data_IF_100184958984
#
_entry.id   IF_100184958984
#
_cell.length_a   1.000
_cell.length_b   1.000
_cell.length_c   1.000
_cell.angle_alpha   90.00
_cell.angle_beta   90.00
_cell.angle_gamma   90.00
#
_symmetry.space_group_name_H-M   'P 1'
#
loop_
_entity.id
_entity.type
_entity.pdbx_description
1 polymer ?
#
# COMPACT_ATOMS: atom_id res chain seq x y z
N UNK A 1 8.53 41.17 -19.45
CA UNK A 1 7.80 42.43 -18.88
C UNK A 1 8.46 42.88 -17.82
N UNK A 2 8.59 41.66 -16.72
CA UNK A 2 9.56 42.19 -15.41
C UNK A 2 10.81 42.98 -15.67
N UNK A 3 11.17 42.39 -16.58
CA UNK A 3 12.94 42.81 -16.45
C UNK A 3 12.87 44.17 -17.33
N UNK A 4 11.83 44.33 -18.19
CA UNK A 4 11.88 46.13 -17.99
C UNK A 4 11.14 47.23 -17.67
N UNK A 5 10.41 46.02 -16.62
CA UNK A 5 9.78 47.34 -15.61
C UNK A 5 10.98 47.44 -14.54
N UNK A 6 11.90 46.74 -14.42
CA UNK A 6 12.87 46.53 -13.40
C UNK A 6 13.78 47.70 -13.53
N UNK A 7 14.19 47.67 -15.14
CA UNK A 7 14.91 48.46 -15.59
C UNK A 7 14.38 49.97 -15.90
N UNK A 8 13.13 50.58 -15.68
CA UNK A 8 12.60 51.51 -15.63
C UNK A 8 12.48 51.69 -14.10
N UNK A 9 12.54 51.52 -13.23
CA UNK A 9 12.53 51.64 -11.50
C UNK A 9 14.09 51.85 -11.11
N UNK A 10 15.07 51.46 -11.89
CA UNK A 10 16.45 50.96 -11.84
C UNK A 10 17.45 51.83 -12.69
N UNK A 11 16.89 52.90 -12.67
CA UNK A 11 18.12 53.89 -13.65
C UNK A 11 19.55 54.00 -13.29
N UNK A 12 19.81 53.34 -12.10
CA UNK A 12 21.17 53.65 -12.22
C UNK A 12 22.06 51.84 -12.19
N UNK A 13 21.33 51.14 -12.18
CA UNK A 13 22.42 49.93 -12.53
C UNK A 13 22.88 49.98 -14.14
N UNK A 14 24.18 49.27 -13.87
CA UNK A 14 24.89 49.54 -14.87
C UNK A 14 24.66 48.14 -16.24
N UNK A 15 24.57 49.02 -17.22
CA UNK A 15 23.74 47.77 -18.34
C UNK A 15 24.97 46.48 -18.54
N UNK A 16 25.85 46.60 -18.42
CA UNK A 16 26.74 45.88 -18.24
C UNK A 16 26.76 44.86 -17.22
N UNK A 17 26.75 45.12 -15.85
CA UNK A 17 26.25 44.34 -14.81
C UNK A 17 24.85 43.57 -14.97
N UNK A 18 23.86 44.38 -15.16
CA UNK A 18 22.73 42.99 -16.23
C UNK A 18 22.68 42.59 -16.96
N UNK A 19 23.71 42.62 -18.13
CA UNK A 19 23.91 41.94 -19.04
C UNK A 19 24.94 40.85 -18.63
N UNK A 20 25.87 41.10 -17.59
CA UNK A 20 26.50 39.75 -16.62
C UNK A 20 25.56 38.91 -16.19
N UNK A 21 24.56 39.31 -15.22
CA UNK A 21 23.61 38.72 -14.47
C UNK A 21 22.77 37.84 -15.13
N UNK A 22 22.45 38.26 -16.58
CA UNK A 22 21.63 37.21 -17.22
C UNK A 22 22.55 36.73 -17.77
N UNK A 23 24.01 36.80 -18.14
CA UNK A 23 24.09 35.73 -18.80
C UNK A 23 25.20 34.88 -17.78
N UNK A 24 25.29 34.99 -17.18
CA UNK A 24 26.28 33.97 -15.87
C UNK A 24 25.46 33.64 -14.84
N UNK A 25 24.57 35.08 -13.98
CA UNK A 25 23.54 34.62 -12.77
C UNK A 25 22.56 34.01 -13.11
N UNK A 26 22.47 33.27 -13.95
CA UNK A 26 20.87 32.76 -14.11
C UNK A 26 21.20 31.39 -15.25
N UNK A 27 19.98 30.33 -14.76
CA UNK A 27 20.04 29.23 -15.61
C UNK A 27 19.09 29.40 -17.23
N UNK A 28 20.45 29.10 -17.89
CA UNK A 28 19.86 29.49 -19.15
C UNK A 28 18.72 27.75 -19.75
N UNK A 29 17.48 28.08 -19.83
CA UNK A 29 16.18 27.46 -20.04
C UNK A 29 16.26 27.06 -21.98
N UNK A 30 15.27 26.17 -22.16
CA UNK A 30 15.37 26.00 -23.38
C UNK A 30 15.01 27.21 -24.56
N UNK A 31 13.69 27.87 -24.26
CA UNK A 31 13.67 29.22 -24.66
C UNK A 31 14.36 30.50 -24.40
N UNK A 32 15.19 30.62 -25.87
CA UNK A 32 15.93 31.59 -25.60
C UNK A 32 15.79 33.04 -26.25
N UNK A 33 16.50 33.49 -25.44
CA UNK A 33 16.20 34.80 -26.50
C UNK A 33 17.21 35.69 -26.09
N UNK A 34 18.27 36.45 -26.80
CA UNK A 34 19.01 37.46 -26.50
C UNK A 34 19.30 39.00 -27.86
N UNK A 35 19.60 39.64 -26.98
CA UNK A 35 20.00 41.21 -27.87
C UNK A 35 21.27 41.67 -28.16
N UNK A 36 21.67 42.00 -29.18
CA UNK A 36 22.97 42.84 -28.99
C UNK A 36 22.40 44.56 -29.01
N UNK A 37 22.44 45.48 -28.04
CA UNK A 37 22.65 47.10 -27.96
C UNK A 37 23.72 47.29 -27.47
N UNK A 38 23.90 49.08 -27.70
CA UNK A 38 24.16 50.05 -27.25
C UNK A 38 24.28 50.42 -26.26
N UNK A 39 22.83 50.77 -25.79
CA UNK A 39 22.56 51.42 -24.61
C UNK A 39 21.34 50.51 -23.96
N UNK A 40 20.60 51.52 -22.74
CA UNK A 40 19.56 51.05 -21.92
C UNK A 40 18.06 51.78 -22.78
N UNK A 41 18.38 52.41 -23.44
CA UNK A 41 17.20 53.10 -24.08
C UNK A 41 17.09 52.26 -25.46
N UNK A 42 18.15 51.33 -26.17
CA UNK A 42 17.89 50.65 -27.30
C UNK A 42 17.17 49.45 -26.36
N UNK A 43 17.14 48.71 -25.50
CA UNK A 43 17.31 47.77 -24.90
C UNK A 43 16.02 47.89 -24.52
N UNK A 44 15.44 48.91 -23.91
CA UNK A 44 14.18 49.05 -23.63
C UNK A 44 13.41 49.34 -24.90
N UNK A 45 13.57 49.97 -25.89
CA UNK A 45 12.46 50.28 -27.20
C UNK A 45 12.71 48.56 -27.54
N UNK A 46 13.98 47.67 -27.62
CA UNK A 46 13.90 46.65 -27.93
C UNK A 46 12.24 45.23 -27.46
N UNK A 47 12.97 45.18 -25.93
CA UNK A 47 12.13 44.81 -25.24
C UNK A 47 10.65 45.30 -25.03
N UNK A 48 9.86 46.84 -25.59
CA UNK A 48 8.37 46.60 -25.19
C UNK A 48 8.30 46.42 -26.87
N UNK A 49 8.73 46.59 -27.97
CA UNK A 49 8.61 46.15 -29.29
C UNK A 49 8.45 44.93 -29.48
N UNK A 50 9.32 43.62 -28.65
CA UNK A 50 9.04 42.55 -28.81
C UNK A 50 7.41 41.79 -27.95
N UNK A 51 7.74 42.44 -26.77
CA UNK A 51 6.23 42.56 -25.65
C UNK A 51 5.00 42.90 -26.83
N UNK A 52 4.82 43.99 -27.86
CA UNK A 52 3.97 44.42 -28.19
C UNK A 52 3.50 43.86 -29.72
N UNK A 53 4.37 43.05 -29.68
CA UNK A 53 3.58 41.71 -31.13
C UNK A 53 4.84 40.66 -32.08
N UNK A 54 6.27 40.97 -31.01
CA UNK A 54 6.79 40.01 -31.42
C UNK A 54 7.78 40.35 -32.76
N UNK A 55 7.84 41.68 -33.53
CA UNK A 55 8.35 41.83 -34.59
C UNK A 55 9.79 41.57 -34.70
N UNK A 56 10.38 40.53 -35.29
CA UNK A 56 11.39 40.52 -35.52
C UNK A 56 12.23 41.67 -36.29
N UNK A 57 12.99 42.43 -35.00
CA UNK A 57 13.77 43.50 -35.19
C UNK A 57 14.82 43.02 -35.52
N UNK A 58 16.24 43.22 -36.32
CA UNK A 58 17.46 42.69 -37.03
C UNK A 58 18.28 42.33 -35.76
N UNK A 59 17.97 43.23 -34.16
CA UNK A 59 18.96 42.91 -33.28
C UNK A 59 18.29 41.87 -32.20
N UNK A 60 17.62 41.29 -32.72
CA UNK A 60 16.82 40.31 -31.55
C UNK A 60 16.71 38.89 -31.94
N UNK A 61 17.44 38.02 -31.41
CA UNK A 61 17.70 35.95 -31.59
C UNK A 61 16.82 35.16 -30.70
N UNK A 62 16.23 34.65 -31.44
CA UNK A 62 14.95 33.52 -30.83
C UNK A 62 15.35 32.31 -31.10
N UNK A 63 15.19 31.29 -29.96
CA UNK A 63 15.15 29.96 -30.76
C UNK A 63 14.39 29.22 -29.24
N UNK A 64 14.14 27.73 -29.59
CA UNK A 64 13.01 26.79 -29.09
C UNK A 64 14.19 25.36 -29.18
N UNK A 65 14.52 24.74 -28.05
CA UNK A 65 15.15 23.13 -28.36
C UNK A 65 14.39 22.42 -27.49
N UNK A 66 14.36 21.28 -27.93
CA UNK A 66 14.42 19.86 -26.78
C UNK A 66 15.73 19.58 -26.17
N UNK A 67 16.18 18.75 -25.43
CA UNK A 67 16.96 18.63 -24.69
C UNK A 67 18.23 17.33 -25.59
N UNK A 68 16.79 16.86 -26.50
CA UNK A 68 17.65 15.43 -26.88
C UNK A 68 17.72 16.33 -28.47
N UNK A 69 17.45 16.72 -28.60
CA UNK A 69 17.61 17.00 -30.37
C UNK A 69 18.97 18.03 -30.72
N UNK A 70 19.94 18.03 -29.45
CA UNK A 70 21.40 19.17 -29.08
C UNK A 70 22.41 18.27 -29.48
N UNK A 71 21.72 19.08 -31.69
CA UNK A 71 23.25 19.04 -32.50
C UNK A 71 24.25 20.00 -32.20
N UNK A 72 25.60 19.42 -31.33
CA UNK A 72 26.11 20.96 -31.52
C UNK A 72 27.18 20.72 -32.91
N UNK A 73 27.52 21.26 -33.96
CA UNK A 73 27.96 21.14 -34.58
C UNK A 73 29.58 22.06 -33.98
N UNK A 74 30.64 21.02 -34.22
CA UNK A 74 31.69 21.40 -33.76
C UNK A 74 33.07 22.42 -34.39
N UNK A 75 32.53 22.75 -35.46
CA UNK A 75 32.88 24.46 -36.06
C UNK A 75 32.37 25.58 -35.72
N UNK A 76 31.34 25.34 -35.49
CA UNK A 76 29.85 26.58 -34.63
C UNK A 76 30.59 27.04 -33.51
N UNK A 77 30.90 25.94 -32.92
CA UNK A 77 31.37 25.94 -31.48
C UNK A 77 32.36 26.55 -31.40
N UNK A 78 33.59 26.07 -32.08
CA UNK A 78 34.73 26.56 -32.36
C UNK A 78 34.76 28.40 -32.61
N UNK A 79 34.16 28.42 -33.89
CA UNK A 79 33.71 29.86 -34.35
C UNK A 79 33.27 30.44 -33.15
N UNK A 80 32.07 30.31 -32.45
CA UNK A 80 31.80 31.18 -31.01
C UNK A 80 32.29 31.37 -30.18
N UNK A 81 33.26 30.40 -29.61
CA UNK A 81 34.13 31.02 -28.71
C UNK A 81 35.41 31.72 -29.38
N UNK A 82 35.73 31.71 -30.78
CA UNK A 82 37.11 32.26 -31.20
C UNK A 82 36.66 33.89 -31.42
N UNK A 83 35.24 34.15 -31.75
CA UNK A 83 34.53 35.65 -31.69
C UNK A 83 34.31 35.83 -30.53
N UNK A 84 34.45 35.05 -29.59
CA UNK A 84 34.41 36.04 -28.04
C UNK A 84 35.69 36.20 -27.39
N UNK A 85 36.53 35.49 -27.60
CA UNK A 85 38.87 35.65 -27.49
C UNK A 85 38.86 36.96 -28.06
N UNK A 86 38.33 36.92 -30.14
CA UNK A 86 38.68 38.14 -30.36
C UNK A 86 37.88 39.43 -29.53
N UNK A 87 36.91 39.85 -29.21
CA UNK A 87 36.51 40.59 -28.52
C UNK A 87 36.98 41.67 -27.75
N UNK A 88 38.06 41.13 -27.01
CA UNK A 88 39.36 41.64 -26.08
C UNK A 88 40.07 42.88 -27.10
N UNK A 89 40.55 42.10 -27.74
CA UNK A 89 41.47 42.95 -29.09
C UNK A 89 40.39 44.33 -30.21
N UNK A 90 39.60 44.18 -30.12
CA UNK A 90 38.40 44.71 -31.01
C UNK A 90 38.37 46.57 -30.85
N UNK A 91 38.78 47.21 -31.51
CA UNK A 91 38.55 48.85 -30.85
C UNK A 91 37.61 49.25 -31.89
N UNK A 92 36.96 48.47 -32.88
CA UNK A 92 35.97 49.19 -33.96
C UNK A 92 34.84 48.87 -32.91
N UNK A 93 34.05 49.37 -33.24
CA UNK A 93 32.66 49.68 -32.41
C UNK A 93 31.44 48.33 -33.51
N UNK A 94 31.72 48.51 -34.70
CA UNK A 94 30.95 47.62 -35.37
C UNK A 94 31.50 46.26 -35.85
N UNK A 95 32.75 45.84 -36.07
CA UNK A 95 33.14 45.28 -36.16
C UNK A 95 32.76 44.22 -34.42
N UNK A 96 32.98 44.84 -33.27
CA UNK A 96 32.49 44.40 -31.84
C UNK A 96 31.40 43.86 -32.02
N UNK A 97 30.04 44.35 -32.35
CA UNK A 97 28.99 44.58 -32.52
C UNK A 97 28.59 43.02 -33.39
N UNK A 98 29.18 42.80 -34.78
CA UNK A 98 29.27 41.82 -36.02
C UNK A 98 29.94 40.70 -34.83
N UNK A 99 30.54 40.64 -33.82
CA UNK A 99 31.38 39.41 -33.66
C UNK A 99 30.62 39.33 -32.42
N UNK A 100 29.68 40.35 -31.05
CA UNK A 100 29.00 39.86 -30.40
C UNK A 100 27.08 39.16 -31.38
N UNK A 101 27.14 39.75 -32.52
CA UNK A 101 25.84 38.89 -32.93
C UNK A 101 26.19 37.80 -33.39
N UNK A 102 27.17 37.08 -33.62
CA UNK A 102 28.03 35.83 -33.90
C UNK A 102 27.32 35.41 -32.83
N UNK A 103 27.80 35.41 -31.58
CA UNK A 103 27.89 34.61 -30.37
C UNK A 103 26.02 34.53 -29.56
N UNK A 104 25.30 36.01 -29.86
CA UNK A 104 24.28 35.68 -30.19
C UNK A 104 23.42 34.69 -30.27
N UNK A 105 23.83 34.56 -31.71
CA UNK A 105 22.34 32.93 -32.61
C UNK A 105 23.34 32.26 -32.17
N UNK A 106 24.52 31.89 -32.11
CA UNK A 106 24.91 30.52 -31.54
C UNK A 106 24.39 30.18 -29.71
N UNK A 107 24.48 31.06 -29.03
CA UNK A 107 24.02 31.30 -27.79
C UNK A 107 21.94 30.85 -28.29
N UNK A 108 21.45 31.59 -28.55
CA UNK A 108 20.35 31.16 -28.92
C UNK A 108 19.51 29.59 -29.21
N UNK A 109 20.57 29.45 -30.01
CA UNK A 109 20.63 27.87 -30.39
C UNK A 109 21.07 26.50 -29.37
N UNK A 110 21.47 27.31 -28.29
CA UNK A 110 22.14 26.19 -27.70
C UNK A 110 23.40 25.78 -26.99
N UNK A 111 24.01 26.59 -28.32
CA UNK A 111 25.26 26.35 -27.90
C UNK A 111 26.10 26.76 -26.66
N UNK A 112 26.70 25.63 -25.96
CA UNK A 112 27.81 26.07 -24.80
C UNK A 112 28.84 26.65 -25.36
N UNK A 113 28.77 27.70 -25.29
CA UNK A 113 29.91 29.01 -25.36
C UNK A 113 31.03 29.23 -24.08
N UNK A 114 32.40 29.79 -24.19
CA UNK A 114 33.34 30.36 -23.30
C UNK A 114 32.64 32.07 -22.70
N UNK A 115 31.40 31.81 -22.34
CA UNK A 115 30.63 33.16 -22.20
C UNK A 115 31.17 34.10 -21.06
N UNK A 116 32.01 33.36 -20.33
CA UNK A 116 32.98 33.31 -19.16
C UNK A 116 33.89 35.00 -19.74
N UNK A 117 34.66 34.12 -20.62
CA UNK A 117 35.76 35.38 -21.89
C UNK A 117 35.47 36.77 -21.51
N UNK A 118 33.49 36.76 -22.54
CA UNK A 118 33.16 38.06 -22.65
C UNK A 118 33.19 39.09 -21.34
N UNK A 119 33.63 38.59 -20.25
CA UNK A 119 33.30 39.64 -18.81
C UNK A 119 35.20 39.78 -18.01
N UNK A 120 35.92 38.70 -18.51
CA UNK A 120 37.43 38.57 -17.91
C UNK A 120 38.03 40.15 -17.92
N UNK A 121 38.37 40.44 -17.15
CA UNK A 121 39.19 41.48 -16.26
C UNK A 121 38.16 43.19 -16.45
N UNK A 122 36.83 43.31 -16.49
CA UNK A 122 36.31 44.21 -16.86
C UNK A 122 35.29 44.51 -15.69
N UNK A 123 35.37 43.84 -14.58
CA UNK A 123 35.16 44.16 -13.53
C UNK A 123 33.48 44.25 -12.86
N UNK A 124 32.64 43.70 -13.57
CA UNK A 124 31.09 43.48 -13.44
C UNK A 124 30.64 42.53 -12.37
N UNK A 125 29.93 42.67 -11.94
CA UNK A 125 29.03 42.39 -11.04
C UNK A 125 28.01 41.77 -11.08
N UNK A 126 27.23 40.66 -10.00
CA UNK A 126 25.21 40.51 -9.66
C UNK A 126 25.05 41.44 -9.23
N UNK A 127 23.93 41.89 -10.04
CA UNK A 127 22.96 42.82 -9.85
C UNK A 127 21.29 41.86 -9.37
N UNK A 128 20.50 42.23 -8.61
CA UNK A 128 19.64 41.52 -8.12
C UNK A 128 18.74 41.89 -9.41
N UNK A 129 18.30 41.39 -9.71
CA UNK A 129 17.43 41.10 -11.41
C UNK A 129 15.91 40.61 -10.75
N UNK A 130 14.86 40.65 -11.45
CA UNK A 130 13.46 39.94 -11.24
C UNK A 130 13.27 38.50 -11.64
N UNK A 131 12.94 37.72 -10.07
CA UNK A 131 13.04 35.97 -9.71
C UNK A 131 12.27 35.30 -11.31
N UNK A 132 12.73 34.35 -11.64
CA UNK A 132 12.17 33.61 -12.65
C UNK A 132 10.54 33.46 -12.87
N UNK A 133 9.90 33.97 -13.62
CA UNK A 133 7.85 34.11 -13.35
C UNK A 133 7.73 32.50 -13.68
N UNK A 134 7.99 31.91 -12.99
CA UNK A 134 7.37 29.83 -12.38
C UNK A 134 6.24 30.29 -12.93
N UNK A 135 5.43 28.99 -13.68
CA UNK A 135 4.29 28.64 -14.05
C UNK A 135 3.61 28.58 -12.95
N UNK A 136 2.27 29.00 -12.20
CA UNK A 136 1.85 28.77 -11.34
C UNK A 136 0.99 27.43 -11.32
N UNK A 137 0.93 26.26 -11.18
CA UNK A 137 0.01 25.12 -11.10
C UNK A 137 0.24 24.78 -9.85
N UNK A 138 -1.36 24.20 -9.49
CA UNK A 138 -2.02 24.21 -8.52
C UNK A 138 -1.34 22.75 -8.04
N UNK A 139 -0.12 22.10 -7.14
CA UNK A 139 0.17 20.61 -7.35
C UNK A 139 0.21 20.51 -5.37
N UNK A 140 -0.81 20.08 -5.37
CA UNK A 140 -1.13 19.82 -3.82
C UNK A 140 -2.03 18.24 -3.66
N UNK A 141 -1.25 17.94 -2.37
CA UNK A 141 -1.69 16.52 -2.23
C UNK A 141 -2.98 16.41 -1.67
N UNK A 142 -3.90 15.35 -2.30
CA UNK A 142 -5.38 14.94 -2.35
C UNK A 142 -5.75 14.78 -1.18
N UNK A 143 -7.22 15.07 -0.88
CA UNK A 143 -7.99 14.49 0.58
C UNK A 143 -7.77 13.52 0.77
N UNK A 144 -7.85 12.62 -0.11
CA UNK A 144 -7.66 10.98 0.77
C UNK A 144 -6.48 10.97 0.81
N UNK A 145 -5.46 11.45 0.01
CA UNK A 145 -3.87 11.52 1.20
C UNK A 145 -3.81 12.42 2.44
N UNK A 146 -4.44 12.88 2.44
CA UNK A 146 -4.94 13.65 4.18
C UNK A 146 -5.16 13.19 5.08
N UNK A 147 -6.66 12.47 4.66
CA UNK A 147 -7.18 11.17 4.99
C UNK A 147 -5.80 10.13 5.69
N UNK A 148 -5.47 9.55 4.40
CA UNK A 148 -4.50 8.62 4.64
C UNK A 148 -3.06 8.72 5.64
N UNK A 149 -2.71 10.23 5.62
CA UNK A 149 -2.59 11.09 6.52
C UNK A 149 -2.30 10.87 8.38
N UNK A 150 -3.94 11.47 7.93
CA UNK A 150 -4.00 11.37 9.30
C UNK A 150 -4.72 10.08 9.97
N UNK A 151 -4.84 8.88 9.46
CA UNK A 151 -5.01 7.85 10.00
C UNK A 151 -3.69 7.46 10.30
N UNK A 152 -2.46 7.76 9.23
CA UNK A 152 -1.36 7.27 9.69
C UNK A 152 -0.78 8.09 11.45
N UNK A 153 -1.36 9.07 11.40
CA UNK A 153 -1.05 10.12 12.78
C UNK A 153 -2.21 9.22 13.59
N UNK A 154 -3.39 8.49 13.58
CA UNK A 154 -3.68 7.90 14.48
C UNK A 154 -3.33 6.80 14.71
N UNK A 155 -2.57 6.11 13.74
CA UNK A 155 -1.10 5.07 14.03
C UNK A 155 0.02 5.47 15.01
N UNK A 156 0.14 6.88 15.65
CA UNK A 156 1.20 7.13 16.39
C UNK A 156 0.36 7.69 17.45
N UNK A 157 1.16 7.67 18.95
CA UNK A 157 0.41 7.55 20.15
C UNK A 157 0.61 9.12 20.26
N UNK A 158 -1.27 9.28 20.34
CA UNK A 158 -1.36 10.91 20.82
C UNK A 158 -2.51 11.20 21.16
N UNK A 159 -3.86 9.89 21.11
CA UNK A 159 -4.68 9.93 22.35
C UNK A 159 -4.96 8.91 23.25
N UNK A 160 -6.21 8.91 24.51
CA UNK A 160 -5.56 7.74 25.90
C UNK A 160 -5.61 6.55 25.31
N UNK A 161 -5.41 6.05 26.49
CA UNK A 161 -5.05 4.44 26.24
C UNK A 161 -5.57 3.57 26.15
N UNK A 162 -6.79 4.06 26.55
CA UNK A 162 -8.51 3.00 26.49
C UNK A 162 -9.32 2.19 25.26
N UNK A 163 -8.61 3.42 24.47
CA UNK A 163 -9.72 3.34 23.07
C UNK A 163 -8.83 2.47 21.55
N UNK A 164 -7.89 1.81 22.29
CA UNK A 164 -6.49 1.75 20.68
C UNK A 164 -6.63 0.34 20.90
N UNK A 165 -7.81 -0.24 19.87
CA UNK A 165 -7.79 -1.53 19.19
C UNK A 165 -7.21 -1.39 17.29
N UNK A 166 -6.29 -2.56 17.20
CA UNK A 166 -5.63 -2.57 15.95
C UNK A 166 -6.93 -2.38 15.00
N UNK A 167 -8.29 -2.77 15.14
CA UNK A 167 -8.92 -2.77 14.23
C UNK A 167 -10.62 -1.80 14.48
N UNK A 168 -10.04 -1.29 15.96
CA UNK A 168 -11.68 -0.52 15.90
C UNK A 168 -10.73 1.44 16.47
N UNK A 169 -10.45 1.92 15.31
CA UNK A 169 -10.38 3.27 15.62
C UNK A 169 -10.72 4.39 16.19
N UNK A 170 -11.29 4.22 15.90
CA UNK A 170 -12.73 5.53 16.47
C UNK A 170 -14.44 4.75 16.34
N UNK A 171 -14.34 4.91 17.89
CA UNK A 171 -15.51 4.94 18.32
C UNK A 171 -17.05 6.06 17.70
N UNK A 172 -17.67 5.83 16.86
CA UNK A 172 -18.84 6.61 16.07
C UNK A 172 -20.19 6.10 16.52
N UNK A 173 -20.55 5.77 17.33
CA UNK A 173 -21.60 5.31 18.05
C UNK A 173 -23.00 6.97 18.52
N UNK A 174 -23.95 6.46 18.10
CA UNK A 174 -24.91 7.30 18.31
C UNK A 174 -26.08 7.26 19.24
N UNK A 175 -27.19 7.41 19.03
CA UNK A 175 -28.31 7.29 19.47
C UNK A 175 -29.05 6.01 18.66
N UNK A 176 -28.11 5.71 17.38
CA UNK A 176 -29.26 4.51 16.88
C UNK A 176 -28.17 3.43 17.06
N UNK A 177 -27.19 3.32 17.53
CA UNK A 177 -26.62 2.23 18.35
C UNK A 177 -25.29 2.26 18.40
N UNK A 178 -24.54 0.92 18.93
CA UNK A 178 -23.41 1.30 19.00
C UNK A 178 -22.58 1.14 18.05
N UNK A 179 -21.35 1.41 17.43
CA UNK A 179 -20.79 2.16 16.13
C UNK A 179 -19.11 2.42 16.08
N UNK A 180 -18.49 1.10 15.92
CA UNK A 180 -17.18 1.44 15.33
C UNK A 180 -16.44 1.71 14.17
N UNK A 181 -15.20 2.48 13.90
CA UNK A 181 -15.27 2.97 12.32
C UNK A 181 -13.55 2.74 12.75
N UNK A 182 -12.83 1.97 11.11
CA UNK A 182 -11.64 2.03 10.94
C UNK A 182 -11.19 2.05 9.80
N UNK A 183 -9.73 2.98 9.50
CA UNK A 183 -9.25 2.84 8.43
C UNK A 183 -8.21 2.27 7.92
N UNK A 184 -8.58 0.92 7.11
CA UNK A 184 -7.33 0.34 6.19
C UNK A 184 -6.84 0.73 5.18
N UNK A 185 -5.58 1.11 5.40
CA UNK A 185 -4.91 2.07 4.39
C UNK A 185 -3.77 0.67 3.75
N UNK A 186 -3.58 -0.59 3.80
CA UNK A 186 -2.64 -1.04 3.08
C UNK A 186 -1.11 -1.37 3.82
N UNK A 187 -1.31 -0.20 4.79
CA UNK A 187 0.00 -0.32 5.38
C UNK A 187 0.35 -1.31 6.91
N UNK A 188 -1.12 -1.70 6.63
CA UNK A 188 -1.05 -3.06 7.77
C UNK A 188 -0.58 -4.21 8.28
N UNK A 189 0.10 -4.75 8.65
CA UNK A 189 0.84 -5.72 8.78
C UNK A 189 0.50 -6.52 8.84
N UNK A 190 -0.86 -7.29 9.17
CA UNK A 190 -1.70 -8.41 9.37
C UNK A 190 -2.39 -8.52 7.68
N UNK A 191 -2.28 -7.69 6.57
CA UNK A 191 -3.10 -8.07 5.04
C UNK A 191 -2.00 -8.46 5.11
N UNK A 192 -2.43 -9.47 3.68
CA UNK A 192 -1.95 -10.44 3.00
C UNK A 192 -2.15 -10.21 1.70
N UNK A 193 -0.61 -10.33 1.21
CA UNK A 193 -0.48 -9.62 -0.38
C UNK A 193 -0.40 -10.54 -1.43
N UNK A 194 -1.31 -10.16 -2.67
CA UNK A 194 -1.90 -11.17 -3.25
C UNK A 194 -0.67 -10.74 -4.45
N UNK A 195 -0.50 -12.07 -5.44
CA UNK A 195 0.52 -12.07 -6.26
C UNK A 195 0.25 -11.45 -8.13
N UNK A 196 -0.77 -11.76 -8.54
CA UNK A 196 -2.11 -10.94 -9.69
C UNK A 196 -2.17 -9.86 -9.93
N UNK A 197 -2.40 -9.14 -8.94
CA UNK A 197 -3.05 -7.92 -8.60
C UNK A 197 -2.07 -6.65 -8.14
N UNK A 198 -0.89 -6.72 -7.41
CA UNK A 198 -0.16 -6.19 -6.51
C UNK A 198 -1.19 -5.63 -5.10
N UNK A 199 -2.63 -6.09 -4.98
CA UNK A 199 -3.44 -5.39 -3.98
C UNK A 199 -3.23 -6.42 -2.52
N UNK A 200 -3.62 -6.11 -1.67
CA UNK A 200 -3.95 -6.81 -0.67
C UNK A 200 -4.69 -7.59 -0.12
N UNK A 201 -4.97 -8.36 0.82
CA UNK A 201 -6.40 -9.09 1.27
C UNK A 201 -6.67 -8.76 2.74
N UNK A 202 -8.03 -8.77 3.10
CA UNK A 202 -8.31 -8.60 4.48
C UNK A 202 -8.26 -10.12 5.19
N UNK A 203 -7.71 -10.59 6.17
CA UNK A 203 -7.64 -11.87 6.72
C UNK A 203 -9.03 -11.95 7.06
N UNK A 204 -9.65 -13.05 6.71
CA UNK A 204 -11.43 -13.23 7.31
C UNK A 204 -11.16 -13.13 9.07
N UNK A 205 -9.96 -14.09 9.60
CA UNK A 205 -10.17 -13.27 11.08
C UNK A 205 -9.79 -12.25 11.47
N UNK A 206 -9.53 -11.34 10.86
CA UNK A 206 -9.54 -9.82 11.33
C UNK A 206 -11.20 -8.90 11.49
N UNK A 207 -12.56 -9.77 10.74
CA UNK A 207 -13.61 -9.18 11.28
C UNK A 207 -13.92 -9.96 12.71
N UNK A 208 -13.24 -11.24 12.61
CA UNK A 208 -13.61 -12.10 14.35
C UNK A 208 -13.25 -11.02 15.23
N UNK A 209 -11.86 -10.48 15.00
CA UNK A 209 -11.45 -9.81 15.98
C UNK A 209 -11.86 -8.85 16.65
N UNK A 210 -12.30 -7.77 15.40
CA UNK A 210 -13.30 -6.59 15.10
C UNK A 210 -14.30 -6.66 16.02
N UNK A 211 -15.08 -7.98 15.73
CA UNK A 211 -16.39 -8.20 16.92
C UNK A 211 -16.26 -8.32 17.58
N UNK A 212 -15.15 -9.24 17.83
CA UNK A 212 -14.87 -9.84 20.08
C UNK A 212 -14.85 -8.63 20.13
N UNK A 213 -13.62 -7.73 19.67
CA UNK A 213 -13.07 -6.41 20.65
C UNK A 213 -14.16 -5.45 20.44
N UNK A 214 -15.07 -5.32 19.56
CA UNK A 214 -16.33 -4.27 19.77
C UNK A 214 -17.39 -4.17 20.96
N UNK A 215 -17.66 -5.98 20.56
CA UNK A 215 -18.34 -6.46 21.80
C UNK A 215 -17.69 -6.41 23.50
N UNK A 216 -16.67 -6.58 23.39
CA UNK A 216 -15.61 -6.59 24.73
C UNK A 216 -15.92 -5.07 25.58
N UNK A 217 -15.61 -4.14 24.12
CA UNK A 217 -15.92 -2.77 25.22
C UNK A 217 -17.20 -2.24 25.08
N UNK A 218 -18.15 -2.92 24.56
CA UNK A 218 -19.83 -2.73 24.97
C UNK A 218 -20.11 -3.55 26.09
N UNK A 219 -19.78 -4.32 26.83
CA UNK A 219 -19.82 -4.34 27.76
C UNK A 219 -19.68 -4.43 29.00
N UNK A 220 -18.38 -3.45 29.20
CA UNK A 220 -18.49 -2.28 29.99
C UNK A 220 -19.10 -1.35 29.87
N UNK A 221 -20.18 -0.47 29.04
CA UNK A 221 -20.78 0.05 28.88
C UNK A 221 -21.98 -0.52 29.39
N UNK A 222 -22.71 -1.48 29.12
CA UNK A 222 -23.89 -2.61 29.45
C UNK A 222 -23.45 -2.56 31.05
N UNK A 223 -22.84 -2.92 31.65
CA UNK A 223 -22.22 -3.42 33.19
C UNK A 223 -22.71 -5.35 32.69
N UNK A 224 -22.47 -5.37 31.77
CA UNK A 224 -22.40 -6.94 31.86
C UNK A 224 -20.76 -7.36 32.66
N UNK A 225 -21.43 -8.47 33.04
CA UNK A 225 -20.42 -9.33 33.82
C UNK A 225 -19.17 -9.24 32.45
N UNK A 226 -17.80 -9.50 32.96
CA UNK A 226 -17.01 -9.48 31.95
C UNK A 226 -16.75 -11.06 31.96
N UNK A 227 -17.75 -11.76 30.94
CA UNK A 227 -17.46 -13.17 30.68
C UNK A 227 -17.08 -13.02 29.50
N UNK A 228 -16.28 -14.75 28.92
CA UNK A 228 -15.99 -15.10 27.48
C UNK A 228 -16.73 -14.89 26.70
N UNK A 229 -16.52 -14.42 25.30
CA UNK A 229 -16.71 -14.12 24.40
C UNK A 229 -17.29 -15.60 23.76
N UNK A 230 -18.47 -15.49 22.91
CA UNK A 230 -19.01 -16.42 22.37
C UNK A 230 -19.88 -15.80 20.98
N UNK A 231 -19.31 -16.21 19.59
CA UNK A 231 -19.81 -15.71 18.34
C UNK A 231 -20.85 -17.11 18.12
N UNK A 232 -21.73 -16.59 17.19
CA UNK A 232 -22.92 -17.85 16.78
C UNK A 232 -23.34 -17.13 15.90
N UNK A 233 -23.73 -18.43 14.59
CA UNK A 233 -23.88 -17.91 13.80
C UNK A 233 -23.82 -17.41 12.75
N UNK A 234 -22.28 -17.06 12.34
CA UNK A 234 -20.85 -16.14 11.85
C UNK A 234 -21.16 -16.57 10.21
N UNK A 235 -20.78 -15.81 9.78
CA UNK A 235 -20.93 -15.35 8.40
C UNK A 235 -19.75 -15.07 7.23
N UNK A 236 -19.07 -15.29 6.85
CA UNK A 236 -18.04 -14.79 5.97
C UNK A 236 -18.92 -14.36 4.10
N UNK A 237 -19.50 -13.01 4.43
CA UNK A 237 -20.06 -12.78 2.77
C UNK A 237 -19.39 -12.62 1.26
N UNK A 238 -18.29 -12.09 1.84
CA UNK A 238 -17.48 -11.59 1.05
C UNK A 238 -15.61 -11.56 1.25
N UNK A 239 -15.13 -12.09 0.51
CA UNK A 239 -13.52 -11.82 1.01
C UNK A 239 -13.54 -10.32 0.38
N UNK A 240 -12.35 -9.54 1.47
CA UNK A 240 -12.02 -7.74 0.88
C UNK A 240 -10.73 -8.09 0.30
N UNK A 241 -10.68 -7.64 -0.96
CA UNK A 241 -9.20 -7.56 -1.86
C UNK A 241 -9.13 -5.77 -1.60
N UNK A 242 -8.20 -5.14 -1.47
CA UNK A 242 -8.15 -3.91 -1.03
C UNK A 242 -7.03 -3.17 -2.48
N UNK A 243 -7.67 -2.63 -3.25
CA UNK A 243 -7.22 -1.48 -4.29
C UNK A 243 -6.43 -0.42 -3.94
N UNK A 244 -5.66 0.04 -4.15
CA UNK A 244 -4.08 1.35 -3.61
C UNK A 244 -5.14 1.89 -3.07
N UNK A 245 -6.41 2.65 -2.77
CA UNK A 245 -6.85 3.60 -1.76
C UNK A 245 -7.33 3.33 -0.41
N UNK A 246 -7.07 2.05 -0.32
CA UNK A 246 -7.50 1.75 1.20
C UNK A 246 -9.41 1.24 1.52
N UNK A 247 -9.53 1.08 2.76
CA UNK A 247 -11.49 1.16 2.71
C UNK A 247 -11.45 1.31 3.68
N UNK A 248 -12.35 1.77 4.76
CA UNK A 248 -13.50 1.84 5.62
C UNK A 248 -13.80 0.70 6.11
N UNK A 249 -13.87 0.14 7.41
CA UNK A 249 -14.52 -1.00 7.81
C UNK A 249 -15.14 -0.04 8.95
N UNK A 250 -16.87 -0.65 9.07
CA UNK A 250 -17.33 -0.20 10.03
C UNK A 250 -18.26 -1.30 10.80
N UNK A 251 -18.15 -1.22 12.05
CA UNK A 251 -18.40 -2.18 12.82
C UNK A 251 -19.98 -1.52 13.38
N UNK A 252 -21.20 -2.34 13.37
CA UNK A 252 -22.49 -2.26 13.96
C UNK A 252 -22.95 -2.68 15.07
N UNK A 253 -23.09 -2.54 16.35
CA UNK A 253 -24.01 -3.90 17.21
C UNK A 253 -25.47 -3.46 17.56
N UNK A 254 -25.80 -4.62 17.42
CA UNK A 254 -27.75 -4.48 17.31
C UNK A 254 -28.32 -5.35 18.53
N UNK A 255 -28.35 -4.61 19.54
CA UNK A 255 -29.19 -5.25 20.71
C UNK A 255 -30.09 -6.45 20.43
N UNK A 256 -30.06 -7.58 20.51
CA UNK A 256 -31.39 -8.67 20.79
C UNK A 256 -31.74 -8.88 21.92
N UNK A 257 -32.42 -10.20 22.21
CA UNK A 257 -33.28 -10.76 23.49
C UNK A 257 -31.85 -11.32 24.17
N UNK A 258 -31.97 -11.61 25.39
CA UNK A 258 -31.31 -12.30 26.02
C UNK A 258 -29.87 -12.26 25.92
N UNK A 259 -29.37 -11.16 25.97
CA UNK A 259 -28.16 -10.70 26.60
C UNK A 259 -27.22 -11.04 25.06
N UNK A 260 -27.88 -11.18 24.09
CA UNK A 260 -27.61 -10.99 22.63
C UNK A 260 -27.29 -10.02 21.94
N UNK A 261 -26.02 -9.60 21.05
CA UNK A 261 -26.13 -9.16 20.34
C UNK A 261 -25.55 -9.22 18.83
N UNK A 262 -26.57 -9.34 17.67
CA UNK A 262 -26.44 -9.22 16.35
C UNK A 262 -25.46 -7.96 16.09
N UNK A 263 -24.28 -8.57 15.14
CA UNK A 263 -22.89 -7.55 14.45
C UNK A 263 -23.59 -7.30 13.16
N UNK A 264 -22.98 -6.62 12.30
CA UNK A 264 -22.85 -6.60 10.84
C UNK A 264 -21.37 -5.95 10.64
N UNK A 265 -20.07 -6.06 9.74
CA UNK A 265 -19.28 -5.66 9.39
C UNK A 265 -19.36 -5.09 8.08
N UNK A 266 -19.17 -3.63 7.54
CA UNK A 266 -18.94 -3.46 6.34
C UNK A 266 -17.96 -2.73 6.05
N UNK A 267 -17.44 -3.01 4.46
CA UNK A 267 -16.66 -2.08 3.75
C UNK A 267 -16.97 -0.79 3.21
N UNK A 268 -16.48 0.36 3.06
CA UNK A 268 -16.94 1.37 2.29
C UNK A 268 -15.70 1.53 1.87
N UNK A 269 -15.63 1.78 0.04
CA UNK A 269 -14.24 2.31 -0.86
C UNK A 269 -13.70 3.78 -0.54
N UNK A 270 -12.90 4.09 -0.43
CA UNK A 270 -12.35 5.34 -0.49
C UNK A 270 -12.72 6.21 -1.73
N UNK A 271 -13.04 5.65 -2.64
CA UNK A 271 -12.96 6.46 -4.02
C UNK A 271 -14.31 6.86 -4.23
N UNK A 272 -14.25 8.29 -5.20
CA UNK A 272 -15.26 9.24 -5.03
C UNK A 272 -15.93 9.06 -5.90
N UNK A 273 -16.38 7.83 -6.55
CA UNK A 273 -17.02 7.46 -7.97
C UNK A 273 -18.62 6.72 -7.13
N UNK A 274 -19.99 8.09 -7.16
CA UNK A 274 -20.82 7.53 -7.08
C UNK A 274 -21.33 6.70 -6.04
N UNK A 275 -21.35 6.53 -4.92
CA UNK A 275 -22.05 5.63 -3.64
C UNK A 275 -21.69 4.27 -4.34
N UNK A 276 -20.56 4.17 -4.16
CA UNK A 276 -20.65 2.62 -4.08
C UNK A 276 -21.19 1.94 -2.89
N UNK A 277 -22.57 1.15 -2.66
CA UNK A 277 -23.38 0.62 -1.19
C UNK A 277 -21.99 -0.19 -0.43
N UNK A 278 -22.44 0.44 0.95
CA UNK A 278 -21.57 -0.82 1.88
C UNK A 278 -21.67 -1.94 1.28
N UNK A 279 -20.45 -2.74 1.68
CA UNK A 279 -20.66 -4.08 0.87
C UNK A 279 -20.52 -5.18 2.72
N UNK A 280 -20.83 -5.55 2.75
CA UNK A 280 -21.14 -6.69 4.46
C UNK A 280 -20.01 -7.85 3.71
N UNK A 281 -18.93 -7.62 4.63
CA UNK A 281 -18.29 -8.67 4.83
C UNK A 281 -18.13 -9.58 5.66
N UNK A 282 -18.71 -9.65 6.86
CA UNK A 282 -18.98 -10.39 8.03
C UNK A 282 -20.19 -10.28 9.04
N UNK A 283 -21.02 -10.74 9.29
CA UNK A 283 -21.89 -10.89 10.25
C UNK A 283 -22.25 -12.12 11.08
N UNK A 284 -22.94 -11.91 12.51
CA UNK A 284 -23.35 -12.53 13.52
C UNK A 284 -24.00 -12.27 14.44
N UNK A 285 -23.98 -12.99 15.62
CA UNK A 285 -24.28 -12.71 16.75
C UNK A 285 -22.82 -12.81 17.87
N UNK A 286 -23.13 -11.88 19.31
CA UNK A 286 -22.49 -12.25 19.80
C UNK A 286 -22.84 -12.06 20.85
N UNK A 287 -21.93 -13.38 22.19
CA UNK A 287 -22.85 -13.18 24.04
C UNK A 287 -21.86 -13.34 24.71
N UNK A 288 -22.47 -13.23 25.72
CA UNK A 288 -21.37 -13.65 27.05
C UNK A 288 -21.67 -14.70 27.63
N UNK A 289 -20.53 -15.79 27.85
CA UNK A 289 -20.82 -17.00 28.24
C UNK A 289 -19.46 -17.59 28.94
N UNK A 290 -19.27 -17.90 30.03
CA UNK A 290 -18.19 -18.87 30.84
C UNK A 290 -17.57 -19.62 29.67
N UNK A 291 -16.52 -19.64 29.53
CA UNK A 291 -15.90 -20.63 28.50
C UNK A 291 -15.32 -21.54 29.69
N UNK A 292 -15.57 -23.07 29.67
CA UNK A 292 -14.77 -23.73 30.15
C UNK A 292 -13.01 -23.72 30.22
N UNK A 293 -12.09 -23.66 31.42
CA UNK A 293 -10.76 -24.20 31.16
C UNK A 293 -10.48 -25.48 30.50
N UNK A 294 -10.13 -25.38 29.59
CA UNK A 294 -10.02 -27.10 28.48
C UNK A 294 -8.49 -26.57 28.47
N UNK A 295 -7.63 -28.11 28.81
CA UNK A 295 -6.32 -28.67 28.55
C UNK A 295 -6.20 -29.53 27.52
N UNK A 296 -5.51 -29.22 26.50
CA UNK A 296 -5.35 -31.05 25.52
C UNK A 296 -3.59 -31.33 25.57
N UNK A 297 -3.42 -32.80 25.51
CA UNK A 297 -1.80 -32.99 25.86
C UNK A 297 -1.89 -32.74 24.09
N UNK A 298 -1.00 -31.81 23.64
CA UNK A 298 -0.53 -31.61 22.33
C UNK A 298 0.55 -32.78 22.34
N UNK A 299 1.01 -33.26 22.64
CA UNK A 299 1.67 -34.85 22.23
C UNK A 299 1.22 -35.67 21.35
N UNK A 300 0.02 -36.16 22.55
CA UNK A 300 -0.64 -36.66 21.99
C UNK A 300 -1.67 -36.73 21.09
N UNK A 301 -2.16 -35.40 20.86
CA UNK A 301 -2.56 -35.23 19.46
C UNK A 301 -1.58 -35.02 18.11
N UNK A 302 -0.40 -34.47 18.39
CA UNK A 302 0.73 -34.80 17.01
C UNK A 302 1.20 -36.03 17.20
N UNK A 303 0.96 -37.21 17.67
CA UNK A 303 1.10 -38.27 17.56
C UNK A 303 -0.21 -39.15 16.15
N UNK A 304 -0.99 -38.32 16.32
CA UNK A 304 -2.26 -38.72 16.10
C UNK A 304 -2.46 -38.19 14.81
N UNK A 305 -1.25 -37.45 14.17
CA UNK A 305 -1.35 -36.86 13.24
C UNK A 305 -0.28 -37.16 12.46
N UNK A 306 0.79 -38.14 12.59
CA UNK A 306 1.82 -38.02 12.16
C UNK A 306 2.29 -39.26 10.71
N UNK A 307 0.78 -39.25 9.89
CA UNK A 307 0.87 -39.99 9.07
C UNK A 307 2.04 -38.92 8.08
N UNK A 308 1.92 -37.64 8.32
CA UNK A 308 2.76 -36.76 6.92
C UNK A 308 2.95 -35.71 8.13
N UNK A 309 4.58 -35.09 7.77
CA UNK A 309 5.06 -34.14 8.11
C UNK A 309 5.68 -32.93 7.04
N UNK A 310 5.52 -31.86 7.41
CA UNK A 310 5.98 -30.82 7.01
C UNK A 310 6.73 -29.72 8.01
N UNK A 311 8.39 -29.27 7.28
CA UNK A 311 8.98 -28.22 8.22
C UNK A 311 8.04 -27.11 7.22
N UNK A 312 8.78 -25.85 7.99
CA UNK A 312 8.23 -24.59 7.86
C UNK A 312 9.14 -24.32 6.03
N UNK A 313 9.84 -24.67 5.40
CA UNK A 313 10.85 -24.47 4.28
C UNK A 313 9.39 -25.19 3.22
N UNK A 314 9.09 -26.72 3.33
CA UNK A 314 8.71 -27.62 2.35
C UNK A 314 6.82 -26.80 2.63
N UNK A 315 6.76 -26.54 3.76
CA UNK A 315 4.88 -25.67 4.15
C UNK A 315 4.69 -24.26 3.22
N UNK A 316 6.00 -23.56 2.93
CA UNK A 316 5.68 -22.32 2.53
C UNK A 316 6.15 -22.40 1.13
N UNK A 317 7.26 -23.15 0.73
CA UNK A 317 7.29 -23.79 -0.77
C UNK A 317 6.24 -24.21 -1.34
N UNK A 318 5.48 -24.93 -0.83
CA UNK A 318 4.14 -25.17 -1.16
C UNK A 318 3.13 -24.15 -1.89
N UNK A 319 2.96 -22.34 -0.93
CA UNK A 319 2.33 -21.76 -1.46
C UNK A 319 3.06 -21.00 -2.78
N UNK A 320 3.98 -21.47 -3.18
CA UNK A 320 4.81 -20.59 -3.86
C UNK A 320 4.38 -20.49 -5.97
N UNK A 321 3.08 -21.45 -5.37
CA UNK A 321 2.63 -21.69 -7.09
C UNK A 321 0.93 -21.06 -6.42
N UNK A 322 0.85 -19.78 -5.36
CA UNK A 322 -0.50 -19.76 -5.44
C UNK A 322 -0.62 -18.35 -5.15
N UNK A 323 -1.47 -17.93 -5.68
CA UNK A 323 -2.02 -16.36 -5.91
C UNK A 323 -1.49 -15.64 -4.46
N UNK A 324 -1.28 -16.27 -3.44
CA UNK A 324 -0.90 -15.61 -1.80
C UNK A 324 0.72 -15.53 -2.00
N UNK A 325 1.15 -14.63 -1.27
CA UNK A 325 2.30 -14.24 -0.79
C UNK A 325 2.40 -13.64 0.43
N UNK A 326 2.65 -14.56 1.07
CA UNK A 326 3.06 -14.45 2.76
C UNK A 326 4.27 -13.58 2.93
N UNK A 327 4.24 -12.20 3.68
CA UNK A 327 5.66 -11.45 3.92
C UNK A 327 6.15 -13.01 4.58
N UNK A 328 7.50 -12.48 5.13
CA UNK A 328 8.37 -13.41 6.02
C UNK A 328 7.96 -13.27 7.16
N UNK A 329 7.53 -12.02 8.30
CA UNK A 329 7.03 -11.97 9.23
C UNK A 329 5.48 -12.91 9.21
N UNK A 330 4.66 -12.77 8.19
CA UNK A 330 3.26 -13.49 8.41
C UNK A 330 3.81 -15.01 8.25
N UNK A 331 4.80 -15.83 7.91
CA UNK A 331 5.07 -16.75 7.59
C UNK A 331 5.51 -17.80 9.25
N UNK A 332 4.43 -17.74 9.78
CA UNK A 332 4.30 -18.06 11.44
C UNK A 332 4.65 -19.80 11.40
N UNK A 333 4.19 -20.38 10.55
CA UNK A 333 3.94 -22.45 10.38
C UNK A 333 5.63 -22.39 10.87
N UNK A 334 5.44 -23.17 11.57
CA UNK A 334 6.74 -23.92 12.18
C UNK A 334 6.94 -25.02 11.65
N UNK A 335 6.14 -26.17 12.22
CA UNK A 335 5.82 -27.35 11.70
C UNK A 335 4.67 -27.57 11.55
N UNK A 336 4.20 -28.90 10.76
CA UNK A 336 2.94 -29.29 10.50
C UNK A 336 2.69 -30.88 10.50
N UNK A 337 2.24 -31.35 11.12
CA UNK A 337 1.52 -32.93 11.19
C UNK A 337 0.02 -33.23 10.72
N UNK A 338 -0.20 -34.15 9.60
CA UNK A 338 -1.02 -34.07 9.15
C UNK A 338 -1.49 -35.53 8.77
N UNK A 339 -2.70 -36.06 9.04
CA UNK A 339 -2.85 -37.55 8.94
C UNK A 339 -4.33 -37.60 9.51
N UNK A 340 -5.41 -38.97 8.67
CA UNK A 340 -6.57 -39.31 8.92
C UNK A 340 -7.37 -37.98 9.06
N UNK A 341 -7.81 -37.12 8.28
CA UNK A 341 -8.75 -36.13 8.44
C UNK A 341 -8.40 -34.68 9.67
N UNK A 342 -7.35 -34.61 9.92
CA UNK A 342 -6.74 -34.02 11.20
C UNK A 342 -5.35 -33.44 10.27
N UNK A 343 -5.19 -32.34 11.36
CA UNK A 343 -3.89 -31.35 11.37
C UNK A 343 -3.52 -31.36 12.73
N UNK A 344 -2.07 -30.74 12.92
CA UNK A 344 -1.68 -30.27 13.81
C UNK A 344 -0.67 -28.98 13.45
N UNK A 345 -0.19 -28.02 13.49
CA UNK A 345 0.59 -27.01 13.19
C UNK A 345 0.87 -26.10 15.05
N UNK A 346 2.17 -26.24 15.04
CA UNK A 346 3.21 -25.33 15.82
C UNK A 346 3.21 -24.03 15.18
N UNK A 347 3.25 -22.93 15.70
CA UNK A 347 3.62 -21.67 15.20
C UNK A 347 4.64 -20.89 16.20
N UNK A 348 4.84 -19.79 15.61
CA UNK A 348 6.06 -19.03 16.09
C UNK A 348 5.41 -17.68 16.53
N UNK A 349 5.69 -17.07 17.96
CA UNK A 349 5.64 -15.72 18.30
C UNK A 349 6.27 -14.78 17.72
N UNK A 350 7.32 -15.20 16.76
CA UNK A 350 7.89 -13.52 16.01
C UNK A 350 7.24 -12.22 15.55
N UNK A 351 6.26 -12.10 15.31
CA UNK A 351 5.42 -11.69 14.32
C UNK A 351 4.21 -11.20 15.40
N UNK A 352 4.31 -11.52 16.37
CA UNK A 352 2.68 -11.47 17.63
C UNK A 352 3.07 -10.01 18.66
N UNK A 353 2.51 -9.25 18.59
CA UNK A 353 2.95 -8.31 19.18
C UNK A 353 2.70 -8.97 20.87
N UNK A 354 3.55 -8.50 21.50
CA UNK A 354 3.87 -8.85 22.79
C UNK A 354 2.70 -7.66 23.91
N UNK A 355 2.66 -6.42 23.43
CA UNK A 355 2.35 -5.22 23.98
C UNK A 355 0.82 -5.67 24.25
N UNK A 356 0.48 -5.50 25.42
CA UNK A 356 -1.04 -5.91 26.23
C UNK A 356 -1.79 -5.15 25.26
N UNK A 357 -1.39 -3.72 25.06
CA UNK A 357 -2.14 -2.57 24.55
C UNK A 357 -2.65 -2.91 23.55
N UNK A 358 -1.64 -3.54 22.44
CA UNK A 358 -2.20 -3.98 21.24
C UNK A 358 -2.37 -5.27 20.55
N UNK A 359 -2.38 -6.12 21.93
CA UNK A 359 -3.04 -7.44 21.66
C UNK A 359 -4.29 -7.90 20.98
N UNK A 360 -3.86 -8.51 20.00
CA UNK A 360 -4.84 -8.68 19.22
C UNK A 360 -5.64 -10.50 19.82
N UNK A 361 -6.78 -10.84 20.70
CA UNK A 361 -6.69 -12.42 21.03
C UNK A 361 -7.06 -13.16 19.86
N UNK A 362 -7.86 -12.83 18.65
CA UNK A 362 -7.89 -13.39 17.56
C UNK A 362 -7.13 -13.07 16.56
N UNK A 363 -5.36 -13.04 16.75
CA UNK A 363 -4.78 -12.48 15.69
C UNK A 363 -4.76 -12.98 14.18
N UNK A 364 -4.73 -12.14 12.85
CA UNK A 364 -5.44 -12.36 12.26
C UNK A 364 -5.09 -13.12 10.99
N UNK A 365 -3.48 -13.06 11.27
CA UNK A 365 -2.65 -13.97 10.22
C UNK A 365 -2.25 -15.35 11.23
N UNK A 366 -2.60 -15.43 12.40
CA UNK A 366 -2.84 -17.16 13.18
C UNK A 366 -4.01 -17.96 12.54
N UNK A 367 -5.31 -16.70 12.28
CA UNK A 367 -6.76 -17.54 12.16
C UNK A 367 -6.36 -17.85 10.52
N UNK A 368 -6.04 -17.03 9.87
CA UNK A 368 -5.18 -17.19 8.48
C UNK A 368 -4.67 -18.14 8.04
N UNK A 369 -3.34 -18.59 8.78
CA UNK A 369 -2.90 -19.48 8.62
C UNK A 369 -3.46 -20.74 9.24
N UNK A 370 -4.26 -20.62 10.39
CA UNK A 370 -5.32 -22.05 10.57
C UNK A 370 -6.38 -22.14 9.77
N UNK A 371 -6.72 -21.63 8.98
CA UNK A 371 -7.57 -21.63 7.98
C UNK A 371 -6.61 -22.67 6.31
N UNK A 372 -5.54 -22.40 6.78
CA UNK A 372 -4.96 -22.96 4.96
C UNK A 372 -4.48 -23.68 6.34
N UNK A 373 -3.96 -24.06 6.92
CA UNK A 373 -4.08 -25.16 7.97
C UNK A 373 -4.81 -26.72 6.94
N UNK A 374 -6.37 -26.23 6.93
CA UNK A 374 -7.30 -27.36 6.40
C UNK A 374 -7.23 -27.56 5.50
N UNK A 375 -6.41 -27.00 4.40
CA UNK A 375 -5.52 -27.46 3.42
C UNK A 375 -4.69 -28.91 3.80
N UNK A 376 -4.38 -29.19 4.46
CA UNK A 376 -3.21 -30.00 4.85
C UNK A 376 -4.09 -31.21 5.70
N UNK A 377 -5.53 -31.39 5.76
CA UNK A 377 -6.44 -32.40 5.86
C UNK A 377 -6.59 -33.36 5.10
N UNK A 378 -7.14 -32.96 4.00
CA UNK A 378 -7.65 -33.24 2.64
C UNK A 378 -6.41 -34.62 1.61
N UNK A 379 -5.73 -35.14 2.46
CA UNK A 379 -4.73 -36.05 2.02
C UNK A 379 -5.81 -37.34 1.80
N UNK A 380 -6.52 -37.87 1.07
CA UNK A 380 -7.45 -38.84 1.18
C UNK A 380 -6.22 -39.76 0.81
N UNK A 381 -6.65 -40.93 1.51
CA UNK A 381 -5.99 -41.98 2.44
C UNK A 381 -5.32 -42.86 1.51
N UNK A 382 -4.40 -42.86 0.38
CA UNK A 382 -3.14 -42.74 -0.56
C UNK A 382 -3.29 -41.72 -1.38
N UNK A 383 -2.31 -41.07 -2.26
CA UNK A 383 -2.14 -40.73 -2.98
C UNK A 383 -1.37 -41.84 -4.10
N UNK A 384 -1.78 -42.61 -5.02
CA UNK A 384 -2.09 -43.70 -5.54
C UNK A 384 -0.98 -43.42 -6.36
N UNK A 385 -0.54 -42.16 -7.10
CA UNK A 385 -0.26 -41.85 -7.91
C UNK A 385 1.27 -41.25 -7.78
N UNK A 386 1.58 -40.78 -6.18
CA UNK A 386 2.74 -40.60 -6.25
C UNK A 386 3.19 -38.82 -6.31
N UNK A 387 2.10 -38.29 -6.78
CA UNK A 387 2.11 -36.91 -7.38
C UNK A 387 2.33 -35.99 -6.14
N UNK A 388 2.98 -34.77 -6.48
CA UNK A 388 3.72 -33.68 -5.30
C UNK A 388 2.16 -33.14 -5.21
N UNK A 389 2.00 -32.86 -3.86
CA UNK A 389 1.17 -31.95 -3.94
C UNK A 389 1.03 -30.79 -4.27
N UNK A 390 0.05 -30.40 -4.44
CA UNK A 390 0.14 -28.67 -5.14
C UNK A 390 -1.30 -27.81 -4.48
N UNK A 391 -0.23 -27.35 -3.21
CA UNK A 391 -1.96 -26.19 -2.63
C UNK A 391 -2.10 -24.95 -3.69
N UNK A 392 -2.74 -25.10 -4.54
CA UNK A 392 -3.17 -24.32 -5.18
C UNK A 392 -3.95 -23.31 -5.41
N UNK A 393 -4.80 -22.90 -3.96
CA UNK A 393 -5.27 -21.28 -3.49
C UNK A 393 -5.29 -21.58 -2.07
N UNK A 394 -5.64 -20.42 -1.45
CA UNK A 394 -6.33 -20.09 -0.13
C UNK A 394 -7.37 -20.93 0.13
N UNK A 395 -7.60 -21.37 1.30
CA UNK A 395 -9.32 -21.74 1.75
C UNK A 395 -9.73 -20.67 2.49
N UNK A 396 -11.34 -19.82 1.86
CA UNK A 396 -11.92 -18.89 2.18
C UNK A 396 -12.83 -19.50 2.99
N UNK A 397 -12.98 -19.08 4.67
CA UNK A 397 -13.97 -19.14 5.60
C UNK A 397 -15.23 -18.73 5.28
N UNK A 398 -16.68 -19.60 5.07
CA UNK A 398 -17.89 -19.28 4.56
C UNK A 398 -18.76 -18.89 5.96
N UNK A 399 -18.75 -19.83 6.57
CA UNK A 399 -19.79 -20.27 7.86
C UNK A 399 -18.60 -20.55 8.96
N UNK A 400 -19.11 -20.72 10.10
CA UNK A 400 -19.15 -20.90 11.37
C UNK A 400 -20.05 -21.09 12.07
N UNK A 401 -20.72 -21.84 13.04
CA UNK A 401 -22.21 -22.21 13.56
C UNK A 401 -21.54 -21.86 15.29
N UNK A 402 -20.59 -21.86 15.49
CA UNK A 402 -20.64 -21.62 16.96
C UNK A 402 -18.46 -20.94 17.38
N UNK A 403 -17.97 -19.94 17.57
CA UNK A 403 -16.67 -19.76 18.05
C UNK A 403 -16.81 -19.43 19.48
N UNK A 404 -15.92 -20.12 20.56
CA UNK A 404 -15.95 -19.83 21.97
C UNK A 404 -14.54 -18.81 22.04
N UNK A 405 -14.28 -18.12 22.52
CA UNK A 405 -13.14 -17.33 22.83
C UNK A 405 -12.93 -17.00 24.22
N UNK A 406 -11.82 -17.73 24.67
CA UNK A 406 -11.20 -17.42 25.75
C UNK A 406 -9.86 -16.15 25.90
N UNK A 407 -9.89 -15.26 26.39
CA UNK A 407 -8.72 -14.50 26.70
C UNK A 407 -7.80 -14.87 27.85
N UNK A 408 -6.55 -15.92 27.39
CA UNK A 408 -6.03 -16.70 28.40
C UNK A 408 -4.69 -15.79 28.68
N UNK A 409 -4.96 -14.34 28.17
CA UNK A 409 -3.54 -13.48 28.42
C UNK A 409 -2.06 -13.75 27.54
N UNK A 410 -2.25 -15.36 27.07
CA UNK A 410 -1.62 -15.85 25.89
C UNK A 410 -1.62 -15.77 24.41
N UNK A 411 -0.56 -15.89 23.58
CA UNK A 411 -0.81 -15.94 22.23
C UNK A 411 -1.04 -17.49 22.02
N UNK A 412 -1.79 -17.65 20.77
CA UNK A 412 -2.05 -19.44 20.80
C UNK A 412 -0.73 -19.53 20.15
N UNK A 413 0.03 -20.45 20.37
CA UNK A 413 1.03 -21.21 19.84
C UNK A 413 1.16 -22.57 18.88
N UNK A 414 -0.79 -23.01 18.66
CA UNK A 414 -0.87 -24.28 18.21
C UNK A 414 -2.02 -24.31 17.54
N UNK A 415 -2.21 -24.83 16.59
CA UNK A 415 -3.76 -25.36 15.94
C UNK A 415 -3.84 -26.35 15.44
N UNK A 416 -5.03 -26.96 15.46
CA UNK A 416 -5.54 -28.41 15.49
C UNK A 416 -6.82 -27.52 14.15
N UNK A 417 -6.81 -28.60 13.64
CA UNK A 417 -7.76 -28.82 12.55
C UNK A 417 -8.09 -29.81 12.08
N UNK A 418 -9.74 -30.19 12.39
CA UNK A 418 -10.26 -32.30 12.14
C UNK A 418 -11.37 -31.72 10.75
N UNK A 419 -11.43 -32.75 10.69
CA UNK A 419 -13.02 -32.96 9.54
C UNK A 419 -13.70 -32.91 10.62
N UNK A 420 -15.63 -32.34 10.05
CA UNK A 420 -16.24 -32.05 11.41
C UNK A 420 -16.95 -33.81 10.82
N UNK A 421 -17.55 -34.25 11.99
CA UNK A 421 -18.45 -35.38 11.59
C UNK A 421 -20.15 -35.16 10.62
N UNK A 422 -19.99 -34.01 10.51
CA UNK A 422 -21.41 -33.06 9.75
C UNK A 422 -20.52 -32.88 8.09
N UNK A 423 -19.19 -33.29 8.00
CA UNK A 423 -18.70 -33.24 6.61
C UNK A 423 -19.50 -33.84 5.62
N UNK A 424 -19.75 -33.37 4.57
CA UNK A 424 -20.71 -34.29 3.27
C UNK A 424 -19.80 -35.14 2.53
N UNK A 425 -18.71 -34.97 2.39
CA UNK A 425 -17.19 -35.70 1.80
C UNK A 425 -16.99 -35.38 0.39
N UNK A 426 -17.86 -34.50 -0.30
CA UNK A 426 -17.71 -34.11 -1.85
C UNK A 426 -18.18 -32.53 -2.32
N UNK A 427 -17.71 -32.09 -1.48
CA UNK A 427 -17.84 -30.38 -2.44
C UNK A 427 -16.70 -30.02 -2.51
N UNK A 428 -17.42 -28.70 -3.51
CA UNK A 428 -16.39 -27.55 -3.00
C UNK A 428 -16.10 -26.81 -1.72
N UNK A 429 -17.15 -26.76 -0.86
CA UNK A 429 -16.95 -26.73 0.53
C UNK A 429 -16.45 -27.97 1.44
N UNK A 430 -15.21 -27.84 2.43
CA UNK A 430 -15.44 -28.77 3.89
C UNK A 430 -16.20 -28.11 5.26
N UNK A 431 -16.30 -28.78 6.05
CA UNK A 431 -16.97 -28.52 7.06
C UNK A 431 -15.78 -29.15 8.09
N UNK A 432 -15.12 -28.20 9.18
CA UNK A 432 -13.82 -28.44 9.94
C UNK A 432 -14.43 -28.12 11.52
N UNK A 433 -13.65 -28.65 12.16
CA UNK A 433 -13.67 -27.56 13.57
C UNK A 433 -12.19 -27.69 13.87
N UNK A 434 -11.98 -26.79 14.44
CA UNK A 434 -10.38 -25.47 14.45
C UNK A 434 -10.54 -25.53 16.31
N UNK A 435 -9.09 -25.75 16.71
CA UNK A 435 -8.58 -25.20 17.87
C UNK A 435 -7.67 -24.25 18.05
N UNK A 436 -8.10 -23.47 19.14
CA UNK A 436 -5.77 -22.62 19.00
C UNK A 436 -5.94 -23.35 20.38
N UNK A 437 -4.48 -23.26 20.90
CA UNK A 437 -4.05 -23.30 22.26
C UNK A 437 -2.62 -22.86 22.07
N UNK A 438 -2.53 -22.79 23.60
CA UNK A 438 -1.40 -21.82 23.84
C UNK A 438 0.29 -22.48 24.10
N UNK A 439 0.67 -22.37 24.51
CA UNK A 439 2.12 -23.23 24.80
C UNK A 439 1.72 -24.44 25.40
N UNK A 440 1.26 -23.66 26.61
CA UNK A 440 0.99 -25.35 27.79
C UNK A 440 -0.19 -26.08 27.25
N UNK A 441 -0.86 -26.15 26.36
CA UNK A 441 -2.43 -26.53 25.45
C UNK A 441 -3.40 -26.06 26.21
N UNK A 442 -3.49 -25.07 26.82
CA UNK A 442 -4.61 -24.28 26.99
C UNK A 442 -5.59 -23.77 25.88
N UNK A 443 -6.95 -24.51 25.82
CA UNK A 443 -7.46 -23.54 24.62
C UNK A 443 -7.90 -22.29 24.68
N UNK A 444 -7.61 -21.18 23.86
CA UNK A 444 -8.10 -19.97 23.82
C UNK A 444 -8.58 -19.48 22.68
N UNK A 445 -9.15 -20.83 21.69
CA UNK A 445 -10.76 -20.28 20.60
C UNK A 445 -10.86 -21.54 20.06
N UNK A 446 -12.18 -21.83 20.47
CA UNK A 446 -12.76 -23.27 19.50
C UNK A 446 -13.45 -22.55 18.21
N UNK A 447 -13.51 -23.35 17.20
CA UNK A 447 -14.52 -22.71 15.88
C UNK A 447 -14.85 -24.58 15.48
N UNK A 448 -16.60 -24.25 16.22
CA UNK A 448 -17.49 -25.46 15.73
C UNK A 448 -17.98 -25.57 14.34
N UNK A 449 -18.06 -26.71 13.36
CA UNK A 449 -18.19 -26.68 11.96
C UNK A 449 -18.20 -25.55 11.11
N UNK A 450 -16.87 -25.25 11.32
CA UNK A 450 -16.63 -24.05 10.57
C UNK A 450 -16.38 -24.38 8.58
N UNK A 451 -17.50 -23.85 7.97
CA UNK A 451 -17.53 -24.54 6.93
C UNK A 451 -16.23 -23.48 6.01
N UNK A 452 -15.15 -24.07 4.79
CA UNK A 452 -14.31 -23.41 4.39
C UNK A 452 -14.41 -23.86 2.82
N UNK A 453 -14.29 -23.21 2.00
CA UNK A 453 -14.50 -23.17 0.22
C UNK A 453 -12.85 -23.56 0.46
N UNK A 454 -12.62 -24.73 -0.42
CA UNK A 454 -11.69 -25.39 -0.84
C UNK A 454 -11.20 -24.68 -2.10
N UNK A 455 -10.04 -24.59 -2.26
CA UNK A 455 -9.36 -24.14 -3.58
C UNK A 455 -10.09 -25.21 -4.86
N UNK A 456 -10.54 -24.69 -6.05
CA UNK A 456 -10.82 -25.69 -7.37
C UNK A 456 -9.47 -26.67 -7.32
N UNK A 457 -9.79 -28.14 -7.13
CA UNK A 457 -8.99 -28.86 -7.92
C UNK A 457 -8.97 -28.55 -9.15
N UNK A 458 -8.44 -28.70 -10.16
CA UNK A 458 -7.89 -29.14 -11.30
C UNK A 458 -8.77 -30.73 -11.59
N UNK A 459 -9.90 -30.73 -11.76
CA UNK A 459 -10.20 -32.35 -12.03
C UNK A 459 -9.76 -32.62 -13.08
N UNK A 460 -9.85 -32.26 -14.16
CA UNK A 460 -9.34 -31.98 -15.55
C UNK A 460 -8.59 -33.37 -15.90
N UNK A 461 -8.03 -34.10 -14.97
CA UNK A 461 -7.14 -35.13 -14.95
C UNK A 461 -7.17 -36.85 -14.31
N UNK A 462 -8.36 -36.67 -13.24
CA UNK A 462 -8.94 -37.65 -12.67
C UNK A 462 -10.14 -38.37 -12.86
N UNK A 463 -10.78 -37.77 -14.03
CA UNK A 463 -12.01 -37.95 -14.73
C UNK A 463 -11.66 -39.73 -15.95
N UNK A 464 -10.57 -39.30 -16.50
CA UNK A 464 -10.14 -39.78 -17.39
C UNK A 464 -9.88 -41.35 -16.62
N UNK A 465 -9.08 -41.97 -16.08
CA UNK A 465 -8.57 -43.03 -15.73
C UNK A 465 -9.89 -43.62 -14.75
N UNK A 466 -10.84 -43.45 -13.79
CA UNK A 466 -12.12 -44.07 -14.00
C UNK A 466 -12.81 -44.86 -15.03
N UNK A 467 -12.47 -44.03 -16.37
CA UNK A 467 -13.52 -44.62 -17.26
C UNK A 467 -12.57 -45.64 -18.41
N UNK A 468 -11.51 -45.77 -18.01
CA UNK A 468 -10.58 -46.77 -18.36
C UNK A 468 -10.44 -48.18 -17.61
N UNK A 469 -10.77 -47.91 -16.19
CA UNK A 469 -10.52 -48.89 -15.62
C UNK A 469 -11.84 -49.35 -15.32
N UNK A 470 -12.72 -49.80 -16.07
CA UNK A 470 -14.24 -50.11 -16.61
C UNK A 470 -14.24 -51.40 -17.50
N UNK A 471 -13.27 -51.12 -18.57
CA UNK A 471 -13.33 -51.95 -19.95
C UNK A 471 -12.27 -53.40 -19.67
N UNK A 472 -11.58 -53.56 -18.41
CA UNK A 472 -10.78 -54.57 -18.30
C UNK A 472 -10.98 -55.61 -16.86
N UNK A 473 -12.33 -55.75 -17.24
CA UNK A 473 -12.53 -57.12 -16.34
C UNK A 473 -13.14 -58.19 -16.75
#
# INVERSE_FOLDING_TARGET
>A
RQLSDFMAEHKKTPLADISYTLLLGRKHLNHRFACVVKSEVELQSLLHGWLSGGHLQQQVFTASFQENERSERLTLKRYGNQCIHELQGIHDPDEYMERLTAVAELFVQGYVLDIEALFQGTGHTVVSLPSYPFEKGRYWISETSKEREAARRLHHPSGSPLERHPLLHDNVSDLSGVKFRSLITGDEDYLIKLQEKGGYRLPGGACLEMARAGAALSSNSLKLPAEDIVLRGVAWSKPLDLVQDGVTLELELFAEEDQTLAYEIRAQPLAESTEPEPVVLNQGSVLWETVPEERADLSTIQARCSIQTWTKQEWYRSFETSDIRYAPEQRIIESVWGGDGKALAKISADCLTNDQEHRMVLHPIVLDQALQLACAIDWTTVNPLGEPIRFRAASLPITAAEIRIKDTGAHAMWVYVSLSEQDGGFSETRTIDLDLYDSNGTLCARFSHLTVKMPERDFRSAVTISENGRDEK
#
